data_IF_917925617076
#
_entry.id   IF_917925617076
#
_cell.length_a   1.000
_cell.length_b   1.000
_cell.length_c   1.000
_cell.angle_alpha   90.00
_cell.angle_beta   90.00
_cell.angle_gamma   90.00
#
_symmetry.space_group_name_H-M   'P 1'
#
loop_
_entity.id
_entity.type
_entity.pdbx_description
1 polymer ?
#
# COMPACT_ATOMS: atom_id res chain seq x y z
N UNK A 1 23.88 -24.53 -17.76
CA UNK A 1 23.04 -24.12 -19.46
C UNK A 1 22.50 -22.94 -19.06
N UNK A 2 23.47 -21.80 -19.81
CA UNK A 2 22.09 -20.95 -19.30
C UNK A 2 21.30 -20.12 -20.63
N UNK A 3 20.38 -20.58 -20.74
CA UNK A 3 19.97 -20.30 -22.45
C UNK A 3 19.38 -18.42 -21.93
N UNK A 4 19.51 -17.78 -22.72
CA UNK A 4 19.30 -16.73 -23.34
C UNK A 4 17.94 -16.64 -23.61
N UNK A 5 17.10 -16.01 -22.85
CA UNK A 5 15.85 -15.34 -22.66
C UNK A 5 15.92 -14.71 -24.13
N UNK A 6 15.82 -14.31 -25.73
CA UNK A 6 15.70 -13.32 -26.21
C UNK A 6 14.69 -12.37 -25.68
N UNK A 7 14.51 -11.39 -25.16
CA UNK A 7 13.56 -10.80 -25.14
C UNK A 7 13.13 -10.50 -26.87
N UNK A 8 11.92 -10.74 -27.14
CA UNK A 8 11.36 -9.32 -28.21
C UNK A 8 10.35 -8.32 -27.97
N UNK A 9 11.14 -7.55 -27.69
CA UNK A 9 11.25 -6.18 -27.42
C UNK A 9 10.36 -5.54 -28.81
N UNK A 10 8.86 -5.54 -28.73
CA UNK A 10 8.10 -4.37 -29.88
C UNK A 10 8.65 -3.51 -29.90
N UNK A 11 9.93 -3.06 -30.54
CA UNK A 11 10.68 -1.57 -31.04
C UNK A 11 8.86 -1.09 -31.69
N UNK A 12 8.27 -0.13 -30.62
CA UNK A 12 7.13 0.38 -30.91
C UNK A 12 7.42 2.23 -31.92
N UNK A 13 8.14 1.52 -33.18
CA UNK A 13 9.74 2.35 -33.75
C UNK A 13 9.04 2.41 -35.68
N UNK A 14 7.68 2.64 -35.79
CA UNK A 14 7.29 3.02 -37.58
C UNK A 14 6.02 3.90 -37.01
N UNK A 15 6.03 4.82 -36.83
CA UNK A 15 4.88 5.93 -37.21
C UNK A 15 5.68 7.29 -37.43
N UNK A 16 6.28 7.53 -38.41
CA UNK A 16 6.83 8.97 -39.05
C UNK A 16 5.72 9.00 -40.22
N UNK A 17 4.90 8.22 -40.67
CA UNK A 17 4.74 8.32 -41.88
C UNK A 17 3.01 8.14 -42.02
N UNK A 18 2.43 8.58 -41.01
CA UNK A 18 0.81 9.25 -41.70
C UNK A 18 0.51 10.35 -41.32
N UNK A 19 0.42 11.51 -42.27
CA UNK A 19 -0.44 12.54 -42.21
C UNK A 19 -1.62 11.97 -42.64
N UNK A 20 -2.74 12.53 -41.74
CA UNK A 20 -4.12 12.29 -41.67
C UNK A 20 -5.35 10.87 -41.44
N UNK A 21 -4.45 10.46 -40.51
CA UNK A 21 -5.57 9.33 -39.25
C UNK A 21 -5.93 10.58 -38.46
N UNK A 22 -7.36 10.29 -38.34
CA UNK A 22 -7.93 10.79 -37.34
C UNK A 22 -7.69 10.66 -35.89
N UNK A 23 -7.48 11.36 -34.79
CA UNK A 23 -7.58 10.60 -33.82
C UNK A 23 -8.00 9.53 -32.94
N UNK A 24 -9.15 9.79 -33.70
CA UNK A 24 -10.37 8.49 -33.03
C UNK A 24 -9.99 7.00 -33.79
N UNK A 25 -9.42 7.05 -34.76
CA UNK A 25 -8.88 6.02 -35.85
C UNK A 25 -8.06 5.16 -34.87
N UNK A 26 -6.81 6.35 -34.49
CA UNK A 26 -5.81 5.43 -33.70
C UNK A 26 -6.19 4.78 -32.54
N UNK A 27 -6.74 5.57 -31.35
CA UNK A 27 -7.72 4.94 -30.66
C UNK A 27 -8.05 3.98 -30.32
N UNK A 28 -9.01 3.49 -31.93
CA UNK A 28 -9.65 2.22 -31.86
C UNK A 28 -8.83 1.18 -32.30
N UNK A 29 -7.88 1.62 -32.90
CA UNK A 29 -6.67 -0.38 -33.31
C UNK A 29 -6.03 -0.07 -31.48
N UNK A 30 -5.27 0.64 -30.85
CA UNK A 30 -4.65 0.64 -29.93
C UNK A 30 -5.69 -0.29 -28.89
N UNK A 31 -6.89 0.23 -28.54
CA UNK A 31 -8.38 -0.61 -27.70
C UNK A 31 -8.40 -1.79 -28.39
N UNK A 32 -8.49 -2.02 -30.21
CA UNK A 32 -8.70 -3.56 -30.42
C UNK A 32 -7.15 -4.20 -30.24
N UNK A 33 -5.91 -3.68 -30.19
CA UNK A 33 -5.03 -4.51 -29.98
C UNK A 33 -4.67 -4.98 -28.26
N UNK A 34 -5.33 -4.07 -27.65
CA UNK A 34 -5.12 -4.28 -26.02
C UNK A 34 -6.25 -5.43 -25.73
N UNK A 35 -7.28 -5.28 -26.36
CA UNK A 35 -8.50 -6.48 -26.09
C UNK A 35 -8.03 -7.77 -26.24
N UNK A 36 -7.29 -7.88 -27.42
CA UNK A 36 -6.70 -9.39 -28.36
C UNK A 36 -5.37 -10.17 -27.46
N UNK A 37 -4.62 -8.69 -26.07
CA UNK A 37 -3.53 -9.92 -24.89
C UNK A 37 -4.34 -10.68 -24.37
N UNK A 38 -3.84 -11.81 -24.51
CA UNK A 38 -4.24 -12.61 -22.89
C UNK A 38 -3.59 -11.60 -21.78
N UNK A 39 -4.34 -12.54 -19.87
CA UNK A 39 -3.88 -12.04 -19.11
C UNK A 39 -2.19 -11.96 -18.59
N UNK A 40 -1.26 -12.66 -19.13
CA UNK A 40 -0.68 -13.37 -19.12
C UNK A 40 0.50 -12.54 -20.10
N UNK A 41 0.07 -11.43 -21.29
CA UNK A 41 0.49 -10.75 -21.95
C UNK A 41 0.53 -9.56 -21.67
N UNK A 42 -0.73 -9.21 -21.36
CA UNK A 42 -0.94 -7.85 -20.34
C UNK A 42 0.04 -7.72 -19.09
N UNK A 43 -0.30 -7.81 -18.07
CA UNK A 43 0.91 -9.11 -17.56
C UNK A 43 2.18 -8.43 -18.34
N UNK A 44 3.11 -9.12 -18.61
CA UNK A 44 4.10 -9.17 -19.14
C UNK A 44 4.84 -7.95 -19.97
N UNK A 45 3.93 -7.36 -20.38
CA UNK A 45 4.09 -5.93 -21.22
C UNK A 45 4.22 -4.67 -20.26
N UNK A 46 3.30 -4.81 -19.30
CA UNK A 46 3.82 -3.57 -18.18
C UNK A 46 4.85 -3.33 -17.77
N UNK A 47 5.16 -2.25 -17.61
CA UNK A 47 6.54 -1.47 -17.59
C UNK A 47 7.45 -1.76 -15.77
N UNK A 48 6.40 -2.23 -15.26
CA UNK A 48 6.48 -2.72 -13.84
C UNK A 48 5.70 -3.92 -13.39
N UNK A 49 6.70 -4.54 -13.04
CA UNK A 49 6.27 -6.22 -12.37
C UNK A 49 6.78 -6.84 -11.46
N UNK A 50 6.32 -7.04 -10.11
CA UNK A 50 7.20 -7.49 -9.07
C UNK A 50 7.25 -9.50 -9.08
N UNK A 51 5.99 -9.67 -10.15
CA UNK A 51 6.01 -10.97 -10.86
C UNK A 51 6.55 -11.68 -11.90
N UNK A 52 8.15 -11.19 -11.88
CA UNK A 52 8.19 -12.49 -13.42
C UNK A 52 8.10 -13.82 -13.89
N UNK A 53 7.81 -14.56 -13.09
CA UNK A 53 7.41 -16.40 -12.68
C UNK A 53 6.25 -16.23 -13.57
N UNK A 54 6.68 -16.94 -14.72
CA UNK A 54 4.99 -16.94 -15.62
C UNK A 54 4.16 -18.22 -15.14
N UNK A 55 4.55 -19.24 -14.32
CA UNK A 55 3.76 -19.87 -13.71
C UNK A 55 2.73 -19.80 -12.26
N UNK A 56 3.73 -18.68 -11.98
CA UNK A 56 2.49 -18.25 -10.51
C UNK A 56 2.17 -17.31 -10.78
N UNK A 57 2.24 -16.44 -12.41
CA UNK A 57 1.07 -15.78 -12.85
C UNK A 57 -0.09 -16.68 -13.49
N UNK A 58 -0.09 -17.86 -14.22
CA UNK A 58 -1.05 -18.76 -14.36
C UNK A 58 -1.33 -19.12 -13.45
N UNK A 59 -1.02 -19.71 -11.94
CA UNK A 59 -1.66 -19.89 -11.26
C UNK A 59 -2.87 -18.79 -10.57
N UNK A 60 -2.13 -17.62 -10.68
CA UNK A 60 -2.95 -16.20 -10.42
C UNK A 60 -4.44 -16.25 -11.32
N UNK A 61 -3.69 -15.89 -12.77
CA UNK A 61 -5.09 -16.08 -13.43
C UNK A 61 -6.28 -17.37 -13.36
N UNK A 62 -5.73 -18.41 -12.68
CA UNK A 62 -7.39 -19.38 -12.56
C UNK A 62 -7.37 -19.39 -11.20
N UNK A 63 -6.47 -18.26 -10.07
CA UNK A 63 -7.59 -17.59 -9.01
C UNK A 63 -8.61 -16.69 -9.25
N UNK A 64 -8.04 -15.64 -9.92
CA UNK A 64 -9.17 -14.60 -10.58
C UNK A 64 -10.07 -15.51 -11.66
N UNK A 65 -9.86 -16.56 -12.63
CA UNK A 65 -11.24 -17.15 -13.15
C UNK A 65 -12.22 -17.72 -12.00
N UNK A 66 -11.74 -18.53 -10.73
CA UNK A 66 -12.51 -19.47 -10.05
C UNK A 66 -13.22 -18.05 -9.19
N UNK A 67 -12.79 -16.74 -8.66
CA UNK A 67 -12.85 -15.69 -7.89
C UNK A 67 -13.82 -15.39 -8.39
N UNK A 68 -14.01 -14.94 -9.96
CA UNK A 68 -15.43 -14.53 -10.81
C UNK A 68 -16.14 -15.31 -11.15
N UNK A 69 -16.39 -16.57 -11.14
CA UNK A 69 -16.79 -17.55 -11.22
C UNK A 69 -18.00 -17.97 -10.09
N UNK A 70 -17.31 -17.21 -8.69
CA UNK A 70 -18.17 -17.38 -7.64
C UNK A 70 -18.59 -16.17 -7.70
N UNK A 71 -18.35 -15.05 -7.79
CA UNK A 71 -18.75 -13.98 -7.75
C UNK A 71 -20.03 -13.46 -8.82
N UNK A 72 -20.32 -14.58 -9.88
CA UNK A 72 -21.77 -14.57 -10.63
C UNK A 72 -23.09 -14.76 -9.24
N UNK A 73 -22.68 -15.94 -8.03
CA UNK A 73 -23.06 -15.21 -7.28
C UNK A 73 -23.34 -14.57 -6.14
N UNK A 74 -24.34 -13.96 -5.96
CA UNK A 74 -25.00 -12.35 -5.24
C UNK A 74 -24.19 -13.25 -4.18
N UNK A 75 -24.76 -13.75 -2.96
CA UNK A 75 -24.35 -14.55 -1.79
C UNK A 75 -22.87 -14.19 -1.83
N UNK A 76 -22.08 -14.65 -2.43
CA UNK A 76 -20.40 -14.62 -2.59
C UNK A 76 -20.58 -12.79 -2.84
N UNK A 77 -20.62 -12.24 -3.52
CA UNK A 77 -20.25 -10.89 -3.22
C UNK A 77 -20.58 -10.23 -1.93
N UNK A 78 -21.87 -10.69 -1.24
CA UNK A 78 -22.43 -10.44 -0.17
C UNK A 78 -20.98 -10.74 1.20
N UNK A 79 -20.70 -11.62 0.91
CA UNK A 79 -19.41 -12.63 1.78
C UNK A 79 -18.18 -11.74 1.45
N UNK A 80 -17.74 -11.57 0.52
CA UNK A 80 -16.64 -10.72 0.56
C UNK A 80 -16.31 -9.53 1.02
N UNK A 81 -18.00 -8.87 1.06
CA UNK A 81 -17.77 -7.29 1.67
C UNK A 81 -17.62 -7.51 3.27
N UNK A 82 -19.13 -8.54 3.59
CA UNK A 82 -18.65 -8.37 5.02
C UNK A 82 -17.19 -8.92 5.58
N UNK A 83 -16.74 -10.52 4.75
CA UNK A 83 -15.08 -10.42 5.29
C UNK A 83 -14.43 -9.57 5.37
N UNK A 84 -14.60 -8.42 4.15
CA UNK A 84 -13.38 -7.47 4.02
C UNK A 84 -13.56 -5.74 5.65
N UNK A 85 -14.80 -6.56 5.72
CA UNK A 85 -15.41 -5.23 6.72
C UNK A 85 -14.52 -5.58 8.16
N UNK A 86 -14.10 -7.01 8.55
CA UNK A 86 -13.52 -7.59 9.50
C UNK A 86 -12.04 -6.80 9.53
N UNK A 87 -11.51 -6.34 8.07
CA UNK A 87 -10.01 -5.43 7.93
C UNK A 87 -9.03 -6.29 8.91
N UNK A 88 -8.01 -6.93 7.95
CA UNK A 88 -7.09 -7.54 8.79
C UNK A 88 -5.64 -6.62 8.52
N UNK A 89 -5.53 -6.48 9.64
CA UNK A 89 -3.56 -5.15 9.94
C UNK A 89 -4.16 -3.89 9.34
N UNK A 90 -5.53 -3.67 8.99
CA UNK A 90 -6.44 -2.57 8.67
C UNK A 90 -6.76 -2.21 7.26
N UNK A 91 -6.66 -3.71 6.68
CA UNK A 91 -7.21 -3.26 5.20
C UNK A 91 -8.36 -4.39 5.04
N UNK A 92 -8.50 -3.94 3.62
CA UNK A 92 -10.00 -4.85 3.49
C UNK A 92 -9.22 -6.37 2.55
N UNK A 93 -8.27 -6.94 3.24
CA UNK A 93 -8.14 -8.08 2.56
C UNK A 93 -8.71 -9.50 3.20
N UNK A 94 -8.85 -10.11 2.06
CA UNK A 94 -9.67 -11.44 2.27
C UNK A 94 -8.51 -12.88 1.62
N UNK A 95 -8.46 -13.46 2.23
CA UNK A 95 -7.79 -14.37 2.70
C UNK A 95 -8.76 -15.60 1.95
N UNK A 96 -8.07 -16.34 0.91
CA UNK A 96 -8.52 -17.23 0.18
C UNK A 96 -9.07 -18.37 0.63
N UNK A 97 -8.16 -18.92 1.72
CA UNK A 97 -8.31 -20.31 2.77
C UNK A 97 -10.12 -19.70 3.34
N UNK A 98 -9.85 -18.55 3.86
CA UNK A 98 -11.46 -17.94 4.84
C UNK A 98 -12.42 -18.42 3.29
N UNK A 99 -12.83 -18.23 1.88
CA UNK A 99 -13.41 -18.46 1.57
C UNK A 99 -13.60 -19.98 1.09
N UNK A 100 -12.56 -20.54 0.93
CA UNK A 100 -12.68 -21.88 0.81
C UNK A 100 -13.14 -22.77 1.75
N UNK A 101 -12.73 -22.49 3.30
CA UNK A 101 -13.64 -22.81 4.48
C UNK A 101 -15.39 -22.71 4.64
N UNK A 102 -15.40 -21.46 3.90
CA UNK A 102 -17.15 -20.78 4.33
C UNK A 102 -17.97 -21.48 3.27
N UNK A 103 -17.11 -21.87 2.06
CA UNK A 103 -17.70 -22.46 1.16
C UNK A 103 -17.55 -23.51 1.16
N UNK A 104 -17.07 -24.69 1.41
CA UNK A 104 -16.71 -26.12 1.58
C UNK A 104 -17.63 -27.12 1.17
N UNK A 105 -18.94 -26.53 1.79
CA UNK A 105 -19.98 -27.72 1.86
C UNK A 105 -21.50 -26.84 0.69
N UNK A 106 -21.12 -25.58 0.12
CA UNK A 106 -21.60 -25.06 -0.94
C UNK A 106 -21.69 -26.28 -2.08
N UNK A 107 -22.67 -27.23 -2.33
CA UNK A 107 -22.67 -27.39 -3.85
C UNK A 107 -22.59 -27.05 -5.02
N UNK A 108 -23.56 -25.56 -4.94
CA UNK A 108 -23.29 -24.32 -6.32
C UNK A 108 -21.85 -24.18 -6.71
N UNK A 109 -21.34 -24.21 -5.82
CA UNK A 109 -19.85 -23.09 -5.97
C UNK A 109 -18.36 -24.76 -5.68
N UNK A 110 -18.30 -25.87 -5.36
CA UNK A 110 -17.91 -26.50 -4.94
C UNK A 110 -16.73 -26.93 -5.77
N UNK A 111 -17.02 -27.23 -7.30
CA UNK A 111 -15.69 -27.16 -8.21
C UNK A 111 -14.85 -25.44 -8.19
N UNK A 112 -15.43 -24.44 -8.28
CA UNK A 112 -14.07 -23.51 -7.59
C UNK A 112 -13.68 -23.18 -6.74
N UNK A 113 -14.23 -23.33 -5.13
CA UNK A 113 -13.82 -24.07 -4.11
C UNK A 113 -12.78 -25.08 -4.11
N UNK A 114 -13.01 -25.93 -4.78
CA UNK A 114 -11.33 -27.12 -4.59
C UNK A 114 -10.84 -26.65 -5.33
N UNK A 115 -10.96 -26.02 -6.03
CA UNK A 115 -9.71 -25.35 -7.06
C UNK A 115 -9.17 -24.07 -6.34
N UNK A 116 -9.55 -23.11 -6.02
CA UNK A 116 -8.84 -22.26 -4.84
C UNK A 116 -7.82 -22.60 -3.54
N UNK A 117 -8.49 -24.19 -3.03
CA UNK A 117 -8.40 -24.37 -2.08
C UNK A 117 -6.54 -25.03 -2.73
N UNK A 118 -6.41 -25.54 -3.46
CA UNK A 118 -5.01 -26.36 -4.51
C UNK A 118 -4.38 -25.18 -4.67
N UNK A 119 -4.87 -24.04 -5.46
CA UNK A 119 -4.31 -22.63 -6.03
C UNK A 119 -3.79 -22.18 -4.55
N UNK A 120 -4.06 -22.01 -3.62
CA UNK A 120 -3.94 -21.13 -2.83
C UNK A 120 -3.12 -22.17 -1.75
N UNK A 121 -2.62 -23.60 -1.77
CA UNK A 121 -1.53 -24.34 -1.09
C UNK A 121 -0.30 -23.83 -2.11
N UNK A 122 -0.75 -23.88 -3.64
CA UNK A 122 0.32 -23.87 -4.72
C UNK A 122 1.20 -22.86 -4.66
N UNK A 123 0.58 -21.52 -4.67
CA UNK A 123 0.89 -20.40 -4.42
C UNK A 123 1.79 -20.07 -3.09
N UNK A 124 1.14 -20.48 -1.76
CA UNK A 124 1.42 -20.42 -0.65
C UNK A 124 3.17 -21.05 -0.54
N UNK A 125 3.37 -22.13 -1.18
CA UNK A 125 4.38 -22.70 -0.77
C UNK A 125 5.39 -22.35 -2.19
N UNK A 126 5.05 -21.71 -3.67
CA UNK A 126 5.45 -21.23 -4.68
C UNK A 126 5.99 -20.02 -4.08
N UNK A 127 5.48 -19.10 -2.75
CA UNK A 127 5.89 -17.90 -2.43
C UNK A 127 6.14 -17.86 -0.76
N UNK A 128 7.28 -18.64 -0.74
CA UNK A 128 7.76 -18.87 0.37
C UNK A 128 7.03 -18.82 2.06
N UNK A 129 5.22 -19.01 1.86
CA UNK A 129 4.34 -18.81 3.13
C UNK A 129 3.63 -17.97 2.54
N UNK A 130 3.64 -16.69 1.97
CA UNK A 130 2.60 -15.88 1.46
C UNK A 130 1.54 -16.42 0.79
N UNK A 131 0.60 -16.26 1.47
CA UNK A 131 -0.63 -16.44 1.31
C UNK A 131 -1.27 -15.49 0.07
N UNK A 132 -2.23 -16.05 -0.84
CA UNK A 132 -3.21 -15.17 -1.90
C UNK A 132 -4.31 -14.34 -0.88
N UNK A 133 -4.66 -13.56 -1.66
CA UNK A 133 -5.64 -12.82 -1.12
C UNK A 133 -6.84 -11.75 -2.03
N UNK A 134 -7.99 -11.50 -1.72
CA UNK A 134 -8.18 -10.44 -2.32
C UNK A 134 -8.32 -9.12 -1.41
N UNK A 135 -8.09 -8.29 -2.14
CA UNK A 135 -8.12 -6.97 -1.56
C UNK A 135 -9.19 -6.31 -2.45
N UNK A 136 -10.52 -5.69 -1.74
CA UNK A 136 -11.92 -4.88 -1.89
C UNK A 136 -11.74 -3.67 -1.77
N UNK A 137 -11.26 -2.47 -2.34
CA UNK A 137 -11.26 -1.20 -2.04
C UNK A 137 -12.44 -0.56 -1.59
N UNK A 138 -13.84 -0.97 -2.75
CA UNK A 138 -14.62 -0.24 -2.58
C UNK A 138 -15.36 -0.59 -1.27
N UNK A 139 -15.06 -1.72 -0.23
CA UNK A 139 -15.44 -1.74 0.61
C UNK A 139 -15.67 -0.43 1.64
N UNK A 140 -14.17 0.14 1.72
CA UNK A 140 -14.00 1.50 2.93
C UNK A 140 -15.13 2.43 2.68
N UNK A 141 -15.39 2.16 0.93
CA UNK A 141 -16.28 3.55 0.36
C UNK A 141 -17.85 3.09 0.84
N UNK A 142 -18.01 1.70 0.82
CA UNK A 142 -19.57 1.09 1.45
C UNK A 142 -19.55 1.36 3.03
N UNK A 143 -18.30 1.12 3.54
CA UNK A 143 -18.61 0.99 5.26
C UNK A 143 -18.71 2.45 5.25
N UNK A 144 -18.02 3.88 5.03
CA UNK A 144 -18.26 5.15 5.32
C UNK A 144 -19.85 5.64 4.80
N UNK A 145 -20.35 5.03 3.83
CA UNK A 145 -21.91 4.77 3.64
C UNK A 145 -22.75 4.42 4.48
N UNK A 146 -22.63 3.54 5.10
CA UNK A 146 -23.11 2.48 6.65
C UNK A 146 -23.05 3.61 7.74
N UNK A 147 -21.79 4.05 7.81
CA UNK A 147 -21.89 5.06 9.03
C UNK A 147 -22.74 6.33 8.83
N UNK A 148 -22.55 7.00 8.08
CA UNK A 148 -23.38 7.87 7.24
C UNK A 148 -24.54 7.88 7.36
N UNK A 149 -25.06 6.75 7.11
CA UNK A 149 -26.57 6.08 6.91
C UNK A 149 -26.77 5.15 6.93
N UNK A 150 -27.38 4.70 7.67
CA UNK A 150 -27.59 3.61 8.47
C UNK A 150 -28.66 2.69 8.03
N UNK A 151 -29.56 3.44 7.03
CA UNK A 151 -30.49 2.31 5.66
C UNK A 151 -29.74 2.49 4.46
N UNK A 152 -28.95 2.44 4.40
CA UNK A 152 -28.21 2.73 2.93
C UNK A 152 -28.06 0.86 2.55
N UNK A 153 -28.34 0.43 1.88
CA UNK A 153 -28.94 -0.79 1.44
C UNK A 153 -27.33 -1.50 0.33
N UNK A 154 -26.72 -2.19 1.25
CA UNK A 154 -25.35 -2.30 0.26
C UNK A 154 -25.42 -3.35 -0.64
N UNK A 155 -26.04 -4.34 -0.17
CA UNK A 155 -26.71 -5.53 -0.66
C UNK A 155 -27.17 -5.17 -2.15
N UNK A 156 -27.56 -3.96 -2.01
CA UNK A 156 -28.66 -3.60 -3.54
C UNK A 156 -26.99 -3.28 -4.47
N UNK A 157 -25.75 -2.28 -4.24
CA UNK A 157 -25.12 -2.21 -5.04
C UNK A 157 -23.69 -2.32 -5.33
N UNK A 158 -23.86 -4.13 -4.64
CA UNK A 158 -22.62 -4.79 -5.50
C UNK A 158 -22.77 -5.56 -6.35
N UNK A 159 -22.22 -5.10 -7.68
CA UNK A 159 -22.80 -5.72 -8.90
C UNK A 159 -21.47 -6.69 -9.21
N UNK A 160 -21.08 -7.31 -10.43
CA UNK A 160 -20.24 -8.33 -10.35
C UNK A 160 -18.72 -7.55 -10.85
N UNK A 161 -18.08 -8.26 -9.74
CA UNK A 161 -16.82 -7.16 -10.14
C UNK A 161 -15.89 -7.54 -11.23
N UNK A 162 -15.08 -6.59 -11.94
CA UNK A 162 -13.87 -6.22 -12.66
C UNK A 162 -12.46 -7.21 -11.41
N UNK A 163 -12.03 -8.00 -12.15
CA UNK A 163 -10.49 -8.40 -10.98
C UNK A 163 -9.11 -7.84 -11.79
N UNK A 164 -8.15 -7.49 -10.88
CA UNK A 164 -7.50 -7.06 -11.41
C UNK A 164 -6.02 -7.79 -10.85
N UNK A 165 -4.90 -8.01 -11.34
CA UNK A 165 -3.88 -8.65 -10.53
C UNK A 165 -3.25 -7.74 -9.51
N UNK A 166 -2.38 -7.95 -8.39
CA UNK A 166 -1.53 -7.15 -7.53
C UNK A 166 -0.66 -7.22 -8.01
N UNK A 167 0.14 -6.06 -8.17
CA UNK A 167 1.62 -5.57 -8.50
C UNK A 167 1.76 -5.32 -10.05
N UNK A 168 1.06 -5.75 -11.15
CA UNK A 168 1.35 -5.49 -12.65
C UNK A 168 0.48 -4.03 -12.76
N UNK A 169 1.37 -2.66 -13.20
CA UNK A 169 0.85 -1.82 -13.36
C UNK A 169 1.35 -0.67 -14.15
N UNK A 170 1.00 0.53 -15.26
CA UNK A 170 1.54 1.33 -16.11
C UNK A 170 1.86 2.43 -14.97
N UNK A 171 2.61 3.60 -16.06
CA UNK A 171 3.57 4.41 -15.16
C UNK A 171 2.63 5.29 -14.78
N UNK A 172 1.05 5.51 -14.46
CA UNK A 172 0.02 6.25 -14.00
C UNK A 172 -0.66 5.49 -13.11
N UNK A 173 -0.04 4.29 -12.57
CA UNK A 173 -0.56 3.30 -11.78
C UNK A 173 -1.70 3.27 -12.57
N UNK A 174 -2.25 2.69 -13.55
CA UNK A 174 -3.78 2.08 -14.14
C UNK A 174 -3.25 0.63 -14.13
N UNK A 175 -4.47 -0.44 -13.62
CA UNK A 175 -3.76 -1.50 -13.78
C UNK A 175 -4.71 -2.50 -15.01
N UNK A 176 -4.88 -3.11 -15.60
CA UNK A 176 -5.59 -4.12 -16.66
C UNK A 176 -6.43 -4.81 -16.05
N UNK A 177 -7.92 -4.72 -15.94
CA UNK A 177 -8.42 -5.38 -15.06
C UNK A 177 -9.45 -6.38 -16.05
N UNK A 178 -10.24 -7.72 -15.41
CA UNK A 178 -10.46 -8.51 -16.48
C UNK A 178 -11.66 -8.78 -16.12
N UNK A 179 -12.77 -9.56 -17.02
CA UNK A 179 -13.79 -10.18 -16.77
C UNK A 179 -13.89 -11.82 -17.21
N UNK A 180 -15.04 -12.49 -17.09
CA UNK A 180 -14.96 -13.44 -17.74
C UNK A 180 -16.02 -13.65 -18.87
N UNK A 181 -15.42 -13.89 -20.16
CA UNK A 181 -16.20 -14.20 -21.49
C UNK A 181 -16.95 -15.10 -20.84
N UNK A 182 -18.10 -15.88 -21.87
CA UNK A 182 -18.72 -17.53 -22.52
C UNK A 182 -18.07 -18.19 -22.25
N UNK A 183 -17.09 -18.11 -22.31
CA UNK A 183 -15.98 -19.51 -21.99
C UNK A 183 -15.53 -19.59 -20.82
N UNK A 184 -15.42 -18.35 -20.10
CA UNK A 184 -15.09 -18.69 -18.80
C UNK A 184 -13.55 -18.38 -18.92
N UNK A 185 -13.14 -17.64 -20.05
CA UNK A 185 -11.83 -17.34 -20.24
C UNK A 185 -11.70 -15.36 -19.41
N UNK A 186 -10.19 -15.33 -18.89
CA UNK A 186 -10.59 -13.89 -18.75
C UNK A 186 -9.99 -13.03 -20.14
N UNK A 187 -10.78 -11.82 -20.32
CA UNK A 187 -11.02 -10.97 -21.33
C UNK A 187 -10.74 -9.42 -20.70
N UNK A 188 -9.90 -8.83 -21.44
CA UNK A 188 -9.59 -7.31 -20.97
C UNK A 188 -10.70 -6.90 -20.82
N UNK A 189 -11.22 -5.94 -19.72
CA UNK A 189 -12.87 -5.19 -19.52
C UNK A 189 -12.05 -3.52 -20.38
N UNK A 190 -11.55 -3.08 -19.07
CA UNK A 190 -11.19 -1.92 -19.30
C UNK A 190 -9.50 -1.30 -18.32
N UNK A 191 -8.74 -0.42 -18.34
CA UNK A 191 -7.77 -0.19 -17.12
C UNK A 191 -8.47 0.50 -16.04
N UNK A 192 -8.25 -0.01 -14.79
CA UNK A 192 -8.72 0.48 -13.66
C UNK A 192 -7.62 1.42 -12.97
N UNK A 193 -8.06 2.16 -12.45
CA UNK A 193 -7.36 3.03 -11.43
C UNK A 193 -7.77 3.43 -10.05
N UNK A 194 -7.38 4.24 -9.19
CA UNK A 194 -7.90 4.37 -7.73
C UNK A 194 -8.98 4.98 -7.45
N UNK A 195 -9.62 5.67 -8.17
CA UNK A 195 -10.93 6.15 -8.76
C UNK A 195 -12.12 5.50 -8.80
N UNK A 196 -11.18 4.78 -9.86
CA UNK A 196 -12.14 3.63 -10.36
C UNK A 196 -12.39 2.53 -9.15
N UNK A 197 -11.35 1.90 -8.96
CA UNK A 197 -11.67 1.16 -7.94
C UNK A 197 -12.12 1.42 -6.51
N UNK A 198 -12.39 2.58 -6.31
CA UNK A 198 -13.13 2.51 -4.99
C UNK A 198 -14.75 3.25 -5.26
N UNK A 199 -14.72 3.15 -6.42
CA UNK A 199 -16.59 3.86 -7.04
C UNK A 199 -17.15 2.61 -7.42
N UNK A 200 -16.08 1.68 -8.11
CA UNK A 200 -16.67 0.08 -8.49
C UNK A 200 -16.64 -1.22 -8.18
N UNK A 201 -17.18 -2.00 -8.34
CA UNK A 201 -16.54 -3.52 -7.43
C UNK A 201 -15.30 -4.00 -8.48
N UNK A 202 -14.03 -4.06 -7.57
CA UNK A 202 -12.95 -4.73 -7.75
C UNK A 202 -12.36 -4.96 -7.16
N UNK A 203 -12.15 -5.93 -7.44
CA UNK A 203 -11.42 -7.26 -6.28
C UNK A 203 -9.92 -7.58 -7.34
N UNK A 204 -9.15 -7.18 -6.28
CA UNK A 204 -7.40 -7.34 -6.19
C UNK A 204 -7.16 -8.66 -6.13
N UNK A 205 -6.33 -9.27 -7.24
CA UNK A 205 -6.15 -10.78 -6.52
C UNK A 205 -4.57 -10.53 -6.58
N UNK A 206 -4.07 -11.45 -5.47
CA UNK A 206 -2.28 -11.10 -4.96
C UNK A 206 -2.00 -11.50 -4.15
N UNK A 207 -0.67 -11.83 -3.67
CA UNK A 207 -0.20 -12.07 -2.74
C UNK A 207 -0.56 -10.82 -1.35
N UNK A 208 -0.28 -11.91 0.07
CA UNK A 208 -0.98 -10.85 0.83
C UNK A 208 0.40 -9.68 1.06
N UNK A 209 0.69 -8.70 1.81
CA UNK A 209 1.56 -8.24 2.55
C UNK A 209 1.68 -8.55 3.88
N UNK A 210 2.97 -9.07 4.07
CA UNK A 210 2.94 -9.68 5.38
C UNK A 210 4.19 -8.13 6.43
N UNK A 211 2.79 -7.31 6.97
CA UNK A 211 2.89 -6.28 7.60
C UNK A 211 3.07 -6.44 9.01
N UNK A 212 4.40 -6.36 10.14
CA UNK A 212 3.87 -6.70 11.71
C UNK A 212 3.10 -5.28 11.79
N UNK A 213 1.92 -5.07 11.72
CA UNK A 213 1.41 -3.85 12.42
C UNK A 213 1.05 -3.70 13.90
N UNK A 214 1.08 -2.82 14.41
CA UNK A 214 -0.05 -2.90 15.96
C UNK A 214 -1.51 -2.96 15.86
N UNK A 215 -2.04 -3.11 16.23
CA UNK A 215 -3.66 -3.09 16.23
C UNK A 215 -4.08 -1.87 16.43
N UNK A 216 -4.25 -1.42 15.31
CA UNK A 216 -4.75 0.34 15.45
C UNK A 216 -5.13 0.91 16.20
N UNK A 217 -3.71 1.21 16.93
CA UNK A 217 -3.67 2.39 18.23
C UNK A 217 -4.07 3.57 17.99
N UNK A 218 -5.18 4.10 18.12
CA UNK A 218 -5.28 5.49 18.01
C UNK A 218 -4.56 5.79 19.27
N UNK A 219 -3.48 6.86 19.75
CA UNK A 219 -3.10 7.14 20.48
C UNK A 219 -3.65 7.75 21.90
N UNK A 220 -4.73 7.04 22.81
CA UNK A 220 -5.37 7.10 23.18
C UNK A 220 -4.76 7.61 24.32
N UNK A 221 -3.75 8.63 24.60
CA UNK A 221 -3.44 9.68 25.90
C UNK A 221 -2.14 9.17 27.20
N UNK A 222 -1.27 8.67 25.97
CA UNK A 222 0.38 9.31 27.21
C UNK A 222 0.57 10.38 26.53
N UNK A 223 -0.45 11.21 27.36
CA UNK A 223 -0.20 12.75 27.33
C UNK A 223 0.28 13.08 28.62
N UNK A 224 1.61 13.12 29.13
CA UNK A 224 2.32 13.82 30.17
C UNK A 224 1.74 14.83 30.37
N UNK A 225 0.59 15.01 31.74
CA UNK A 225 -0.20 16.23 32.15
C UNK A 225 0.04 17.49 31.31
N UNK A 226 -0.42 17.47 30.33
CA UNK A 226 -0.90 18.58 29.16
C UNK A 226 -1.24 20.03 30.19
N UNK A 227 -0.36 20.57 30.91
CA UNK A 227 -0.13 22.15 31.23
C UNK A 227 0.26 23.18 31.10
N UNK A 228 0.18 22.94 29.64
CA UNK A 228 1.66 24.44 29.19
C UNK A 228 1.18 24.48 27.40
N UNK A 229 0.23 25.01 27.49
CA UNK A 229 -0.33 25.81 26.17
C UNK A 229 1.21 26.84 25.69
N UNK A 230 2.01 26.19 25.25
CA UNK A 230 3.30 26.98 24.88
C UNK A 230 2.77 27.53 23.37
N UNK A 231 2.82 28.75 23.04
CA UNK A 231 2.70 29.42 22.26
C UNK A 231 3.42 29.92 21.83
N UNK A 232 4.57 29.31 22.04
CA UNK A 232 6.34 29.70 20.93
C UNK A 232 6.61 28.74 20.54
N UNK A 233 6.79 29.41 19.19
CA UNK A 233 7.08 28.71 18.01
C UNK A 233 8.16 28.37 18.37
N UNK A 234 9.05 28.83 19.42
CA UNK A 234 10.55 28.36 19.29
C UNK A 234 10.83 27.41 20.76
N UNK A 235 12.35 26.03 20.29
CA UNK A 235 12.15 25.20 21.17
C UNK A 235 12.72 25.76 22.88
N UNK A 236 12.49 25.11 23.57
CA UNK A 236 13.24 25.81 25.15
C UNK A 236 13.87 24.53 25.40
N UNK A 237 15.26 24.41 26.49
CA UNK A 237 15.19 23.13 26.88
C UNK A 237 14.82 22.43 28.39
N UNK A 238 14.36 21.15 27.91
CA UNK A 238 13.07 20.66 28.34
C UNK A 238 12.00 20.49 27.69
N UNK A 239 11.62 21.52 27.05
CA UNK A 239 10.29 21.44 26.32
C UNK A 239 9.84 19.54 26.09
N UNK A 240 8.44 19.60 25.52
CA UNK A 240 7.96 18.31 24.89
C UNK A 240 8.21 18.50 23.32
N UNK A 241 8.40 17.39 22.80
CA UNK A 241 7.98 17.39 21.07
C UNK A 241 7.26 16.68 21.14
N UNK A 242 5.99 16.76 20.24
CA UNK A 242 4.87 15.87 19.86
C UNK A 242 5.61 16.26 18.51
N UNK A 243 5.58 14.69 17.38
CA UNK A 243 5.37 14.58 15.86
C UNK A 243 4.41 13.95 15.41
N UNK A 244 4.47 13.18 14.37
CA UNK A 244 3.18 12.85 13.37
C UNK A 244 2.27 13.45 12.49
N UNK A 245 3.08 14.53 12.20
CA UNK A 245 1.96 15.60 11.58
C UNK A 245 2.58 15.62 10.23
N UNK A 246 1.92 14.78 9.35
CA UNK A 246 2.56 14.59 7.72
C UNK A 246 1.82 14.82 6.89
N UNK A 247 2.53 15.19 5.89
CA UNK A 247 1.36 15.68 4.25
C UNK A 247 1.93 14.84 3.29
N UNK A 248 1.25 13.54 2.57
CA UNK A 248 1.84 13.09 1.52
C UNK A 248 1.69 13.76 0.19
N UNK A 249 2.45 13.54 -0.48
CA UNK A 249 2.85 14.43 -1.97
C UNK A 249 2.47 14.07 -2.93
N UNK A 250 3.08 12.49 -2.92
CA UNK A 250 2.44 11.49 -3.88
C UNK A 250 2.24 9.75 -3.35
N UNK A 251 1.35 10.15 -3.70
CA UNK A 251 0.71 8.85 -2.93
C UNK A 251 0.98 7.27 -3.38
N UNK A 252 0.49 7.21 -4.46
CA UNK A 252 1.32 6.06 -5.11
C UNK A 252 2.54 5.71 -5.75
N UNK A 253 2.82 6.60 -5.07
CA UNK A 253 4.65 6.63 -5.39
C UNK A 253 5.62 6.58 -3.76
N UNK A 254 4.57 6.29 -2.73
CA UNK A 254 4.90 5.57 -1.30
C UNK A 254 4.09 4.50 -1.28
N UNK A 255 3.05 4.17 -1.74
CA UNK A 255 2.40 2.96 -1.64
C UNK A 255 1.06 2.69 -2.39
N UNK A 256 0.99 1.70 -3.25
CA UNK A 256 0.23 1.68 -4.15
C UNK A 256 -1.03 1.38 -3.83
N UNK A 257 -2.23 1.96 -4.66
CA UNK A 257 -3.56 1.64 -4.41
C UNK A 257 -4.45 0.47 -4.32
N UNK A 258 -3.58 -0.53 -5.10
CA UNK A 258 -3.84 -1.89 -5.15
C UNK A 258 -3.21 -2.65 -3.80
N UNK A 259 -2.27 -2.25 -3.69
CA UNK A 259 -1.60 -2.42 -1.95
C UNK A 259 -2.43 -2.16 -0.91
N UNK A 260 -2.78 -1.54 -0.16
CA UNK A 260 -4.06 -0.85 0.94
C UNK A 260 -3.79 0.39 1.56
N UNK A 261 -3.37 0.36 2.34
CA UNK A 261 -3.12 1.49 3.49
C UNK A 261 -2.17 1.89 3.29
N UNK A 262 -1.35 2.70 4.49
CA UNK A 262 0.00 3.20 4.80
C UNK A 262 0.45 3.06 5.56
N UNK A 263 1.37 2.18 5.76
CA UNK A 263 1.97 1.71 6.79
C UNK A 263 2.81 2.35 6.88
N UNK A 264 3.34 3.65 8.35
CA UNK A 264 4.23 4.08 8.40
C UNK A 264 4.84 3.80 9.63
N UNK A 265 6.16 4.50 9.41
CA UNK A 265 6.96 4.06 10.92
C UNK A 265 7.96 5.07 10.80
N UNK A 266 7.57 6.28 12.25
CA UNK A 266 8.51 6.90 12.47
C UNK A 266 9.35 6.80 13.49
N UNK A 267 11.22 6.52 13.25
CA UNK A 267 11.58 6.57 13.92
C UNK A 267 12.58 7.70 14.78
N UNK A 268 13.16 8.25 15.82
CA UNK A 268 13.17 9.36 16.08
C UNK A 268 14.85 8.75 16.90
N UNK A 269 16.03 9.43 16.22
CA UNK A 269 17.29 8.86 16.42
C UNK A 269 18.08 10.38 17.16
N UNK A 270 18.59 10.18 18.74
CA UNK A 270 19.35 11.36 18.69
C UNK A 270 21.33 10.48 19.27
N UNK A 271 21.89 12.01 19.76
CA UNK A 271 23.10 11.56 20.13
C UNK A 271 23.03 11.74 21.79
N UNK A 272 23.10 10.48 22.54
CA UNK A 272 23.04 10.62 24.11
C UNK A 272 24.37 10.27 24.46
N UNK A 273 25.22 11.81 24.96
CA UNK A 273 26.72 11.58 25.19
C UNK A 273 27.42 11.09 24.07
N UNK A 274 27.97 9.81 23.33
CA UNK A 274 29.14 10.00 22.18
C UNK A 274 28.24 8.94 21.51
N UNK A 275 26.90 8.27 21.61
CA UNK A 275 26.73 7.19 21.12
C UNK A 275 25.37 7.93 20.45
N UNK A 276 25.24 7.33 19.25
CA UNK A 276 23.46 7.20 18.68
C UNK A 276 22.87 6.08 19.12
N UNK A 277 21.34 6.96 18.98
CA UNK A 277 20.21 6.26 20.19
C UNK A 277 19.11 6.29 19.29
N UNK A 278 18.30 5.30 19.58
CA UNK A 278 16.60 5.46 19.26
C UNK A 278 16.21 5.88 20.65
N UNK A 279 15.59 7.38 19.94
CA UNK A 279 14.85 7.83 21.28
C UNK A 279 13.16 7.36 21.21
N UNK A 280 12.56 7.43 19.84
CA UNK A 280 11.18 6.52 19.69
C UNK A 280 11.41 5.87 18.30
N UNK A 281 10.75 4.78 18.46
CA UNK A 281 10.30 4.12 17.17
C UNK A 281 8.75 3.94 17.43
N UNK A 282 8.22 4.53 16.37
CA UNK A 282 6.62 4.40 16.07
C UNK A 282 5.78 4.12 15.42
N UNK A 283 4.84 2.97 14.93
CA UNK A 283 3.99 2.01 14.32
C UNK A 283 2.88 2.70 13.62
N UNK A 284 2.08 2.90 12.59
CA UNK A 284 0.61 3.67 12.69
C UNK A 284 0.62 3.29 11.14
N UNK A 285 -0.97 2.67 11.24
CA UNK A 285 -1.48 2.62 9.76
C UNK A 285 -2.62 4.01 9.44
N UNK A 286 -2.71 4.34 8.07
CA UNK A 286 -3.79 5.17 7.79
C UNK A 286 -4.27 5.10 6.63
N UNK A 287 -5.50 5.61 6.54
CA UNK A 287 -6.31 5.65 5.14
C UNK A 287 -6.32 6.38 4.11
N UNK A 288 -5.72 6.23 2.54
CA UNK A 288 -5.61 7.18 1.97
C UNK A 288 -5.92 8.43 1.76
N UNK A 289 -7.70 8.14 1.75
CA UNK A 289 -8.50 9.68 2.05
C UNK A 289 -7.82 10.17 2.95
N UNK A 290 -6.87 9.98 4.26
CA UNK A 290 -6.62 11.30 4.62
C UNK A 290 -5.34 12.00 4.45
N UNK A 291 -5.12 11.53 2.75
CA UNK A 291 -4.01 12.34 2.23
C UNK A 291 -4.02 12.85 0.89
N UNK A 292 -5.59 12.35 0.84
CA UNK A 292 -6.00 13.15 -0.43
C UNK A 292 -6.07 14.93 -0.72
N UNK A 293 -5.46 15.23 -1.92
CA UNK A 293 -5.19 16.82 -1.95
C UNK A 293 -3.90 17.22 -1.27
N UNK A 294 -3.37 16.11 -1.32
CA UNK A 294 -2.11 16.27 -0.24
C UNK A 294 -2.68 17.16 1.16
N UNK A 295 -3.36 17.13 1.81
CA UNK A 295 -3.96 17.33 3.26
C UNK A 295 -2.60 17.26 3.84
N UNK A 296 -2.72 17.68 5.00
CA UNK A 296 -1.67 17.42 6.50
C UNK A 296 -2.44 17.04 7.56
N UNK A 297 -1.95 16.13 7.86
CA UNK A 297 -3.21 15.06 8.81
C UNK A 297 -2.15 15.00 10.44
N UNK A 298 -2.74 14.76 10.90
CA UNK A 298 -1.47 14.51 12.49
C UNK A 298 -2.67 13.20 13.42
N UNK A 299 -1.49 12.31 13.80
CA UNK A 299 -2.06 11.17 14.39
C UNK A 299 -1.90 11.57 15.56
N UNK A 300 -2.94 11.42 16.35
CA UNK A 300 -3.34 11.27 17.88
C UNK A 300 -4.25 12.87 17.70
N UNK A 301 -5.08 13.35 18.71
CA UNK A 301 -5.49 14.82 18.83
C UNK A 301 -4.28 15.68 18.72
N UNK A 302 -3.44 15.67 19.41
CA UNK A 302 -2.17 16.56 19.39
C UNK A 302 -0.81 16.36 19.15
N UNK A 303 -0.70 14.85 18.09
CA UNK A 303 0.38 14.71 17.58
C UNK A 303 0.75 13.21 18.31
N UNK A 304 1.82 12.85 18.12
CA UNK A 304 2.48 11.40 18.78
C UNK A 304 3.78 12.06 20.01
N UNK A 305 3.57 11.86 21.19
CA UNK A 305 4.95 12.00 22.00
C UNK A 305 5.73 11.57 21.74
N UNK A 306 7.19 12.10 21.77
CA UNK A 306 8.15 11.72 21.30
C UNK A 306 9.59 11.83 21.95
N UNK A 307 9.69 12.92 22.70
CA UNK A 307 10.37 13.37 23.84
C UNK A 307 10.70 14.34 24.45
N UNK A 308 11.39 14.59 25.42
CA UNK A 308 11.79 15.68 26.13
C UNK A 308 12.63 16.40 25.37
N UNK A 309 13.02 17.24 24.74
CA UNK A 309 14.21 17.91 24.29
C UNK A 309 15.21 18.26 25.35
N UNK A 310 16.34 18.03 25.45
CA UNK A 310 16.72 17.88 26.52
C UNK A 310 18.70 18.35 25.83
N UNK A 311 18.90 19.52 25.59
CA UNK A 311 20.05 19.88 24.63
C UNK A 311 21.84 19.34 25.50
N UNK A 312 21.84 19.16 26.50
CA UNK A 312 22.97 18.26 27.60
C UNK A 312 22.66 16.77 27.30
N UNK A 313 21.90 16.53 26.66
CA UNK A 313 21.01 14.74 26.50
C UNK A 313 21.55 14.59 25.45
N UNK A 314 20.89 15.46 24.70
CA UNK A 314 20.31 14.58 23.18
C UNK A 314 21.06 15.45 21.89
N UNK A 315 21.72 16.72 22.80
CA UNK A 315 22.49 17.71 21.69
C UNK A 315 21.34 18.71 21.48
N UNK A 316 21.55 19.21 19.96
CA UNK A 316 21.46 20.05 19.41
C UNK A 316 20.34 19.72 18.37
N UNK A 317 19.96 18.42 17.82
CA UNK A 317 19.78 17.83 16.44
C UNK A 317 19.59 16.56 17.06
N UNK A 318 18.08 15.87 16.36
CA UNK A 318 18.09 14.38 16.10
C UNK A 318 17.56 13.99 14.92
N UNK A 319 17.75 13.19 14.54
CA UNK A 319 17.32 12.66 13.38
C UNK A 319 15.88 12.13 13.21
N UNK A 320 14.98 12.14 12.48
CA UNK A 320 14.08 12.12 12.43
C UNK A 320 13.75 10.88 10.32
N UNK A 321 13.36 9.37 11.12
CA UNK A 321 13.76 8.64 9.62
C UNK A 321 11.92 8.27 9.72
N UNK A 322 11.68 8.20 8.27
CA UNK A 322 10.46 7.28 7.80
C UNK A 322 10.47 6.46 6.81
N UNK A 323 9.45 5.74 7.14
CA UNK A 323 9.71 4.37 6.34
C UNK A 323 8.47 4.54 6.01
N UNK A 324 7.59 3.51 4.81
CA UNK A 324 6.33 2.90 4.49
C UNK A 324 6.82 1.50 4.90
N UNK A 325 6.11 0.37 5.25
CA UNK A 325 6.40 -1.30 5.78
C UNK A 325 5.78 -1.79 4.61
N UNK A 326 6.05 -2.01 3.49
CA UNK A 326 5.57 -3.45 2.89
C UNK A 326 6.05 -5.29 3.47
N UNK A 327 6.93 -5.06 4.43
CA UNK A 327 7.57 -6.19 5.30
C UNK A 327 8.45 -7.18 4.61
N UNK A 328 8.53 -8.57 4.87
CA UNK A 328 9.22 -9.47 3.61
C UNK A 328 10.57 -9.91 4.87
N UNK A 329 11.80 -9.95 4.41
CA UNK A 329 13.14 -10.66 4.52
C UNK A 329 13.29 -9.09 5.80
N UNK A 330 13.58 -9.70 6.91
CA UNK A 330 14.38 -9.19 7.77
C UNK A 330 15.54 -8.47 7.58
N UNK A 331 15.87 -7.17 7.54
CA UNK A 331 17.14 -6.80 6.83
C UNK A 331 17.27 -5.57 8.39
N UNK A 332 17.72 -4.46 7.80
CA UNK A 332 18.54 -3.12 9.21
C UNK A 332 18.85 -1.98 7.92
N UNK A 333 18.14 -0.96 8.73
CA UNK A 333 18.66 0.37 7.87
C UNK A 333 19.14 1.23 9.32
N UNK A 334 19.94 2.04 8.40
CA UNK A 334 21.29 2.86 9.35
C UNK A 334 20.70 4.15 9.27
N UNK A 335 20.64 4.90 10.44
CA UNK A 335 20.47 6.07 10.20
C UNK A 335 21.68 6.88 11.07
N UNK A 336 22.28 7.91 10.31
CA UNK A 336 23.83 8.07 10.21
C UNK A 336 23.83 9.90 10.84
N UNK A 337 24.27 9.90 11.76
CA UNK A 337 24.84 11.77 12.18
C UNK A 337 25.42 12.18 11.87
N UNK A 338 25.79 13.24 11.13
CA UNK A 338 27.01 14.10 10.45
C UNK A 338 27.82 14.41 11.95
N UNK A 339 28.89 14.72 11.79
CA UNK A 339 30.14 14.73 12.28
C UNK A 339 30.26 16.33 12.97
N UNK A 340 30.36 16.21 14.51
CA UNK A 340 30.16 17.12 14.94
C UNK A 340 31.62 17.76 15.72
N UNK A 341 32.32 18.63 15.68
CA UNK A 341 33.53 19.25 15.88
C UNK A 341 34.79 18.33 15.83
N UNK A 342 34.77 17.49 14.63
CA UNK A 342 36.13 16.93 14.51
C UNK A 342 35.79 15.45 14.86
N UNK A 343 35.01 15.04 15.76
CA UNK A 343 34.62 13.76 16.23
C UNK A 343 33.90 13.12 14.79
N UNK A 344 34.48 11.49 14.78
CA UNK A 344 33.56 10.87 13.97
C UNK A 344 32.19 10.65 13.59
N UNK A 345 31.69 10.28 12.45
CA UNK A 345 30.35 10.43 12.27
C UNK A 345 29.82 9.55 12.98
N UNK A 346 28.68 9.02 14.08
CA UNK A 346 28.06 7.86 14.54
C UNK A 346 26.56 7.05 14.02
N UNK A 347 26.37 6.66 14.08
CA UNK A 347 25.10 5.44 13.39
C UNK A 347 24.36 4.64 14.54
N UNK A 348 22.92 4.77 14.16
CA UNK A 348 22.23 3.82 14.81
C UNK A 348 21.60 3.16 13.50
N UNK A 349 21.81 1.18 14.02
CA UNK A 349 21.35 0.45 13.56
C UNK A 349 19.63 0.39 13.85
N UNK A 350 18.76 0.14 12.79
CA UNK A 350 17.49 -0.69 13.34
C UNK A 350 16.87 -1.26 12.96
N UNK A 351 16.18 -2.56 12.85
CA UNK A 351 15.76 -3.48 12.07
C UNK A 351 14.43 -2.95 11.09
N UNK A 352 14.34 -3.66 10.02
CA UNK A 352 13.62 -3.27 8.89
C UNK A 352 13.66 -4.39 8.42
N UNK A 353 12.98 -4.43 6.85
CA UNK A 353 12.51 -5.44 6.09
C UNK A 353 12.94 -5.11 4.49
N UNK A 354 13.05 -5.93 3.62
CA UNK A 354 13.84 -5.86 2.27
C UNK A 354 12.99 -5.16 1.55
N UNK A 355 11.54 -4.98 2.09
CA UNK A 355 10.58 -4.39 1.15
C UNK A 355 10.17 -3.13 1.53
N UNK A 356 9.99 -2.99 2.59
CA UNK A 356 10.05 -1.34 3.50
C UNK A 356 10.41 -0.69 2.77
N UNK A 357 9.66 0.65 2.41
CA UNK A 357 10.33 1.64 1.49
C UNK A 357 10.91 2.49 2.26
N UNK A 358 11.90 2.86 2.27
CA UNK A 358 12.62 4.32 2.50
C UNK A 358 12.13 6.01 1.80
N UNK A 359 11.67 6.22 3.15
CA UNK A 359 11.01 7.33 2.93
C UNK A 359 11.63 8.64 2.97
N UNK A 360 12.92 8.27 3.76
CA UNK A 360 14.04 9.43 3.66
C UNK A 360 14.02 9.97 5.17
N UNK A 361 14.83 10.87 5.18
CA UNK A 361 15.43 11.04 6.68
C UNK A 361 15.79 12.82 6.75
N UNK A 362 15.48 13.70 7.72
CA UNK A 362 15.68 14.70 7.97
C UNK A 362 16.62 15.65 9.98
N UNK A 363 17.43 16.24 9.58
CA UNK A 363 17.67 16.49 10.98
C UNK A 363 17.17 17.67 11.37
N UNK A 364 16.11 17.35 12.58
CA UNK A 364 15.36 18.42 13.25
C UNK A 364 16.80 18.67 14.31
N UNK A 365 16.47 20.22 13.99
CA UNK A 365 17.72 21.27 14.64
C UNK A 365 16.57 21.87 15.98
N UNK A 366 17.58 21.98 17.46
CA UNK A 366 16.99 22.74 18.19
C UNK A 366 16.72 23.82 18.07
N UNK A 367 17.39 24.69 17.88
CA UNK A 367 16.72 25.92 16.92
C UNK A 367 15.79 26.25 15.87
N UNK A 368 15.34 25.53 15.08
CA UNK A 368 14.75 24.74 14.34
C UNK A 368 13.40 25.77 14.88
N UNK A 369 12.17 26.65 14.08
CA UNK A 369 10.71 26.79 14.92
C UNK A 369 9.79 25.72 14.30
N UNK A 370 9.16 25.08 15.36
CA UNK A 370 8.24 24.21 15.51
C UNK A 370 7.32 24.28 13.71
N UNK A 371 7.11 25.58 13.50
CA UNK A 371 6.35 25.62 11.95
C UNK A 371 7.41 25.17 11.15
N UNK A 372 9.08 24.75 11.22
CA UNK A 372 9.54 23.98 9.97
C UNK A 372 8.86 23.00 9.68
N UNK A 373 8.59 23.14 8.22
CA UNK A 373 8.39 21.72 7.44
C UNK A 373 9.74 21.64 6.57
N UNK A 374 9.95 19.99 7.20
CA UNK A 374 11.14 19.21 6.69
C UNK A 374 10.28 18.21 5.28
N UNK A 375 11.00 18.59 4.42
CA UNK A 375 10.61 17.28 3.11
C UNK A 375 11.41 16.11 2.77
N UNK A 376 10.99 15.18 2.48
CA UNK A 376 11.36 14.05 2.49
C UNK A 376 11.04 13.27 1.39
N UNK A 377 11.74 12.94 0.46
CA UNK A 377 11.55 12.23 -0.74
C UNK A 377 9.79 12.47 -1.61
N UNK A 378 9.00 11.97 -0.83
CA UNK A 378 7.37 11.79 -1.56
C UNK A 378 6.14 12.67 -0.29
N UNK A 379 7.01 13.15 0.85
CA UNK A 379 6.32 13.64 1.96
C UNK A 379 7.03 15.04 2.51
N UNK A 380 5.87 15.37 3.36
CA UNK A 380 6.35 16.37 4.20
C UNK A 380 6.08 16.19 5.80
N UNK A 381 6.63 16.47 6.35
CA UNK A 381 6.53 16.58 8.33
C UNK A 381 6.71 18.34 9.36
N UNK A 382 6.17 18.23 10.39
CA UNK A 382 6.44 19.00 10.93
C UNK A 382 6.69 18.05 12.57
N UNK A 383 6.95 19.55 13.27
CA UNK A 383 6.35 18.95 14.69
C UNK A 383 5.77 19.97 15.55
N UNK A 384 5.47 19.86 16.86
CA UNK A 384 4.48 20.25 17.58
C UNK A 384 4.90 20.65 19.17
#
# INVERSE_FOLDING_TARGET
MKTKSTLLGICLSTFLLLDCTSRDEITEIYEETLSSLSFIEHTLNLPKEPVSDVEMLKQYEQVMIEVLTMAKNKDFREFIFDEALLQVDGDYDIFIDKIVDAYKKDDGVKKSTSNLKLLSVNLKNANNGIRPIIFYPRAETLEKNLKVNKSFNVKSTIEEPVVVFRGAYNEDYSVPGFRLDEDNSLVFDRMVTEEDAWQNDVYIVGPEEDVDMPEEIDPVGDNPGDNTSATSDIRTDGRIEYGATIQVLDMNAIEHWFSGKFEFRLIVAGVAGSAATVIKDFKFTRARDNFKDKRWYTYGDNGVFLFYWNTSNLGQWNVEKWMELDGGKSTQTTITFPSQNGLPTTSVTVPSEDLDDDLGSSIVQFTDPLSTVYNISYMNFKRK
#
